data_IF_357513149051
#
_entry.id   IF_357513149051
#
_cell.length_a   1.000
_cell.length_b   1.000
_cell.length_c   1.000
_cell.angle_alpha   90.00
_cell.angle_beta   90.00
_cell.angle_gamma   90.00
#
_symmetry.space_group_name_H-M   'P 1'
#
loop_
_entity.id
_entity.type
_entity.pdbx_description
1 polymer ?
#
# COMPACT_ATOMS: atom_id res chain seq x y z
N UNK A 1 4.00 -7.01 31.36
CA UNK A 1 2.35 -8.33 31.01
C UNK A 1 1.38 -8.22 30.15
N UNK A 2 1.10 -7.00 30.35
CA UNK A 2 0.04 -6.47 29.65
C UNK A 2 0.34 -6.51 27.80
N UNK A 3 1.50 -6.28 27.38
CA UNK A 3 1.67 -5.73 25.96
C UNK A 3 2.08 -6.95 25.16
N UNK A 4 2.35 -7.98 26.50
CA UNK A 4 2.63 -9.71 25.14
C UNK A 4 1.26 -9.81 25.33
N UNK A 5 -0.15 -9.65 25.88
CA UNK A 5 -1.25 -10.38 26.26
C UNK A 5 -2.00 -9.62 24.57
N UNK A 6 -1.34 -7.91 24.44
CA UNK A 6 -1.97 -7.00 23.20
C UNK A 6 -1.56 -7.75 22.48
N UNK A 7 -0.05 -8.08 22.07
CA UNK A 7 0.60 -8.62 20.85
C UNK A 7 -0.08 -9.98 20.62
N UNK A 8 -0.42 -10.83 21.60
CA UNK A 8 -1.03 -12.16 21.45
C UNK A 8 -2.50 -12.17 20.83
N UNK A 9 -2.97 -10.85 20.90
CA UNK A 9 -4.52 -10.83 20.62
C UNK A 9 -4.96 -10.26 19.51
N UNK A 10 -3.56 -9.32 19.03
CA UNK A 10 -3.76 -8.41 17.55
C UNK A 10 -3.29 -9.38 16.56
N UNK A 11 -2.03 -10.37 17.03
CA UNK A 11 -1.77 -11.58 16.34
C UNK A 11 -2.76 -12.30 15.81
N UNK A 12 -3.91 -13.37 17.01
CA UNK A 12 -4.88 -14.15 16.82
C UNK A 12 -5.81 -13.37 16.04
N UNK A 13 -6.44 -11.77 16.50
CA UNK A 13 -7.41 -11.39 15.35
C UNK A 13 -6.69 -11.53 14.13
N UNK A 14 -5.21 -10.65 13.52
CA UNK A 14 -4.93 -10.96 12.23
C UNK A 14 -4.96 -12.43 11.55
N UNK A 15 -4.40 -13.27 12.35
CA UNK A 15 -4.58 -14.23 11.28
C UNK A 15 -5.49 -15.06 11.70
N UNK A 16 -6.59 -15.29 12.67
CA UNK A 16 -8.18 -15.53 12.34
C UNK A 16 -8.83 -15.03 11.14
N UNK A 17 -8.46 -13.96 10.74
CA UNK A 17 -9.22 -13.31 9.11
C UNK A 17 -8.70 -13.61 7.82
N UNK A 18 -7.12 -13.70 7.88
CA UNK A 18 -6.37 -14.26 6.93
C UNK A 18 -6.86 -16.00 6.57
N UNK A 19 -7.13 -16.52 7.31
CA UNK A 19 -7.46 -18.34 7.67
C UNK A 19 -8.75 -18.10 7.16
N UNK A 20 -9.78 -17.59 7.75
CA UNK A 20 -11.10 -17.55 7.11
C UNK A 20 -10.57 -17.01 5.44
N UNK A 21 -10.09 -16.06 4.70
CA UNK A 21 -9.90 -16.03 3.91
C UNK A 21 -9.54 -17.42 2.82
N UNK A 22 -8.28 -17.60 3.41
CA UNK A 22 -7.58 -18.97 2.63
C UNK A 22 -8.62 -20.46 2.21
N UNK A 23 -9.90 -20.25 3.57
CA UNK A 23 -10.90 -21.57 3.39
C UNK A 23 -11.74 -21.14 2.80
N UNK A 24 -11.96 -19.37 2.32
CA UNK A 24 -13.30 -19.56 1.44
C UNK A 24 -12.90 -19.59 0.05
N UNK A 25 -11.24 -18.68 -0.12
CA UNK A 25 -10.70 -18.97 -1.54
C UNK A 25 -10.59 -20.51 -2.15
N UNK A 26 -11.06 -21.84 -1.42
CA UNK A 26 -11.13 -22.71 -2.58
C UNK A 26 -12.94 -23.08 -3.19
N UNK A 27 -13.88 -22.45 -2.79
CA UNK A 27 -15.25 -22.43 -2.48
C UNK A 27 -16.01 -21.49 -3.66
N UNK A 28 -14.74 -20.04 -3.74
CA UNK A 28 -15.67 -18.78 -3.95
C UNK A 28 -15.24 -19.36 -5.86
N UNK A 29 -16.57 -18.92 -6.43
CA UNK A 29 -16.43 -18.76 -7.98
C UNK A 29 -15.97 -16.90 -8.15
N UNK A 30 -14.73 -16.57 -8.74
CA UNK A 30 -14.30 -15.34 -8.73
C UNK A 30 -14.93 -14.76 -10.09
N UNK A 31 -15.75 -15.56 -10.61
CA UNK A 31 -16.43 -14.63 -11.71
C UNK A 31 -17.84 -14.18 -11.57
N UNK A 32 -17.92 -14.46 -10.24
CA UNK A 32 -19.42 -14.23 -9.69
C UNK A 32 -19.45 -12.39 -9.72
N UNK A 33 -20.25 -11.48 -10.00
CA UNK A 33 -20.57 -10.31 -10.28
C UNK A 33 -20.51 -9.45 -9.05
N UNK A 34 -21.17 -10.10 -7.82
CA UNK A 34 -21.23 -9.79 -6.51
C UNK A 34 -19.67 -9.51 -5.45
N UNK A 35 -18.56 -10.59 -5.87
CA UNK A 35 -17.47 -10.79 -5.55
C UNK A 35 -16.28 -9.66 -6.38
N UNK A 36 -16.64 -9.36 -7.61
CA UNK A 36 -16.10 -7.94 -8.45
C UNK A 36 -16.34 -6.98 -7.98
N UNK A 37 -17.82 -6.91 -7.72
CA UNK A 37 -18.15 -5.61 -6.91
C UNK A 37 -17.19 -5.08 -5.77
N UNK A 38 -17.54 -6.11 -5.27
CA UNK A 38 -16.63 -6.22 -3.51
C UNK A 38 -15.18 -5.78 -3.56
N UNK A 39 -14.43 -6.08 -4.81
CA UNK A 39 -13.24 -6.41 -4.76
C UNK A 39 -13.08 -5.18 -5.54
N UNK A 40 -13.83 -4.21 -6.89
CA UNK A 40 -13.85 -3.12 -6.67
C UNK A 40 -14.09 -2.16 -5.48
N UNK A 41 -14.94 -2.04 -4.95
CA UNK A 41 -15.12 -1.01 -3.93
C UNK A 41 -13.78 -1.34 -2.90
N UNK A 42 -13.25 -2.44 -2.85
CA UNK A 42 -11.93 -2.43 -2.09
C UNK A 42 -10.54 -1.80 -2.43
N UNK A 43 -10.39 -1.60 -3.76
CA UNK A 43 -9.79 -1.02 -4.78
C UNK A 43 -9.68 0.11 -4.47
N UNK A 44 -10.56 0.65 -4.99
CA UNK A 44 -11.22 2.44 -5.00
C UNK A 44 -11.31 2.63 -3.59
N UNK A 45 -11.48 2.05 -2.52
CA UNK A 45 -11.02 2.56 -0.85
C UNK A 45 -9.42 2.87 -0.59
N UNK A 46 -8.92 2.21 -1.10
CA UNK A 46 -7.12 1.70 -0.88
C UNK A 46 -6.96 3.31 -2.11
N UNK A 47 -7.00 3.15 -3.14
CA UNK A 47 -6.62 4.63 -4.03
C UNK A 47 -7.09 5.57 -3.31
N UNK A 48 -8.56 5.46 -2.81
CA UNK A 48 -9.34 7.06 -2.19
C UNK A 48 -8.10 7.02 -1.21
N UNK A 49 -7.87 6.39 -0.34
CA UNK A 49 -7.15 6.65 1.37
C UNK A 49 -5.31 7.35 0.72
N UNK A 50 -4.83 6.47 -0.78
CA UNK A 50 -3.48 7.11 -1.03
C UNK A 50 -3.94 8.44 -1.76
N UNK A 51 -4.75 9.03 -2.42
CA UNK A 51 -4.85 10.02 -2.90
C UNK A 51 -5.10 10.92 -1.62
N UNK A 52 -5.59 10.84 -0.28
CA UNK A 52 -6.21 11.45 0.83
C UNK A 52 -4.76 11.83 1.10
N UNK A 53 -3.48 11.05 1.66
CA UNK A 53 -2.61 11.13 1.86
C UNK A 53 -1.92 11.93 1.23
N UNK A 54 -2.01 11.95 -0.38
CA UNK A 54 -1.22 12.53 -1.35
C UNK A 54 -1.41 14.03 -1.47
N UNK A 55 -2.50 14.47 -1.07
CA UNK A 55 -3.13 16.01 -1.35
C UNK A 55 -3.24 16.91 -0.10
N UNK A 56 -3.81 15.96 0.80
CA UNK A 56 -4.00 16.25 2.35
C UNK A 56 -2.73 15.57 3.28
N UNK A 57 -1.40 15.75 2.97
CA UNK A 57 -0.38 15.06 3.93
C UNK A 57 -0.42 15.61 5.63
N UNK A 58 -0.60 14.76 6.57
CA UNK A 58 -0.65 14.73 7.82
C UNK A 58 0.32 14.54 8.35
N UNK A 59 0.86 15.56 9.40
CA UNK A 59 2.58 15.06 10.16
C UNK A 59 3.51 15.75 9.44
N UNK A 60 5.09 14.96 9.64
CA UNK A 60 6.41 15.51 9.54
C UNK A 60 6.52 16.08 8.40
N UNK A 61 5.84 15.05 7.22
CA UNK A 61 5.81 15.29 5.82
C UNK A 61 5.37 16.54 5.41
N UNK A 62 4.64 17.14 6.32
CA UNK A 62 4.11 19.09 5.59
C UNK A 62 5.30 19.69 6.21
N UNK A 63 6.71 19.53 6.22
CA UNK A 63 7.95 20.32 5.78
C UNK A 63 8.32 20.38 4.49
N UNK A 64 8.14 19.12 3.36
CA UNK A 64 8.47 18.97 2.56
C UNK A 64 7.16 19.69 1.67
N UNK A 65 8.28 20.59 0.29
CA UNK A 65 7.53 21.28 -0.93
C UNK A 65 6.83 20.01 -1.54
N UNK A 66 5.18 20.80 -1.97
CA UNK A 66 4.45 19.86 -2.35
C UNK A 66 4.68 19.34 -4.55
N UNK A 67 5.61 20.13 -5.00
CA UNK A 67 5.89 19.83 -5.93
C UNK A 67 6.96 18.18 -5.71
N UNK A 68 7.81 18.31 -5.04
CA UNK A 68 8.38 17.13 -4.69
C UNK A 68 7.75 16.30 -4.59
N UNK A 69 7.24 16.43 -3.68
CA UNK A 69 6.03 15.12 -3.80
C UNK A 69 5.65 14.62 -4.58
N UNK A 70 4.64 15.34 -5.43
CA UNK A 70 4.27 15.11 -6.76
C UNK A 70 5.36 14.51 -7.81
N UNK A 71 6.40 14.89 -7.84
CA UNK A 71 7.59 14.80 -8.54
C UNK A 71 8.03 12.98 -8.20
N UNK A 72 8.19 12.67 -7.00
CA UNK A 72 8.57 11.58 -5.71
C UNK A 72 7.49 10.12 -6.24
N UNK A 73 6.16 10.40 -6.51
CA UNK A 73 4.87 9.78 -6.86
C UNK A 73 5.14 9.38 -8.16
N UNK A 74 5.18 10.61 -8.72
CA UNK A 74 5.38 10.31 -10.37
C UNK A 74 6.58 9.26 -11.03
N UNK A 75 7.48 9.48 -10.16
CA UNK A 75 8.36 8.99 -10.42
C UNK A 75 8.49 6.97 -9.84
N UNK A 76 8.19 7.18 -8.77
CA UNK A 76 7.32 5.79 -8.30
C UNK A 76 6.72 4.93 -8.87
N UNK A 77 5.81 5.98 -9.68
CA UNK A 77 4.57 5.32 -10.60
C UNK A 77 5.36 4.62 -11.85
N UNK A 78 5.81 5.76 -12.58
CA UNK A 78 6.55 5.43 -13.28
C UNK A 78 7.29 4.36 -13.86
N UNK A 79 8.34 4.00 -12.71
CA UNK A 79 9.49 3.40 -12.62
C UNK A 79 7.96 1.95 -12.29
N UNK A 80 7.00 2.12 -11.54
CA UNK A 80 5.75 0.79 -11.15
C UNK A 80 5.94 -0.01 -12.44
N UNK A 81 5.31 1.00 -13.40
CA UNK A 81 4.92 0.79 -14.90
C UNK A 81 5.63 0.33 -15.81
N UNK A 82 7.32 0.86 -15.30
CA UNK A 82 8.25 0.28 -16.31
C UNK A 82 8.11 -1.32 -16.41
N UNK A 83 7.77 -2.18 -17.58
CA UNK A 83 7.60 -3.30 -17.69
C UNK A 83 9.32 -4.29 -17.54
N UNK A 84 9.58 -4.52 -16.31
CA UNK A 84 10.60 -4.94 -16.30
C UNK A 84 10.22 -6.50 -16.19
N UNK A 85 10.99 -7.49 -17.11
CA UNK A 85 10.33 -8.45 -17.92
C UNK A 85 10.79 -9.76 -16.92
N UNK A 86 11.47 -9.57 -15.59
CA UNK A 86 12.55 -10.70 -15.12
C UNK A 86 12.24 -10.64 -13.31
N UNK A 87 11.79 -9.58 -12.97
CA UNK A 87 11.75 -9.54 -11.59
C UNK A 87 10.15 -8.22 -11.11
N UNK A 88 9.33 -9.13 -10.08
CA UNK A 88 8.12 -8.25 -10.21
C UNK A 88 8.34 -7.28 -9.28
N UNK A 89 7.48 -6.01 -10.31
CA UNK A 89 8.13 -4.69 -10.28
C UNK A 89 7.37 -3.64 -8.77
N UNK A 90 7.20 -4.49 -7.76
CA UNK A 90 7.07 -4.03 -6.58
C UNK A 90 8.15 -4.02 -6.00
N UNK A 91 9.79 -4.70 -5.89
CA UNK A 91 10.42 -4.29 -5.12
C UNK A 91 11.38 -3.18 -5.69
N UNK A 92 11.74 -3.48 -6.84
CA UNK A 92 12.24 -1.94 -7.47
C UNK A 92 11.72 -0.53 -7.41
N UNK A 93 9.86 -0.47 -7.54
CA UNK A 93 9.38 0.85 -7.38
C UNK A 93 9.63 0.67 -5.48
N UNK A 94 9.43 0.06 -4.80
CA UNK A 94 9.58 0.64 -3.64
C UNK A 94 11.23 1.02 -3.25
N UNK A 95 11.96 0.45 -3.56
CA UNK A 95 13.49 0.91 -3.77
C UNK A 95 13.40 2.70 -4.55
N UNK A 96 13.03 3.03 -5.08
CA UNK A 96 13.11 4.09 -6.04
C UNK A 96 12.25 5.02 -5.12
N UNK A 97 11.27 4.79 -4.97
CA UNK A 97 10.60 5.33 -4.24
C UNK A 97 10.93 5.87 -2.70
N UNK A 98 11.60 5.26 -2.31
CA UNK A 98 12.38 5.25 -0.82
C UNK A 98 13.66 5.98 -0.62
N UNK A 99 14.32 5.93 -2.18
CA UNK A 99 15.91 6.48 -2.59
C UNK A 99 15.30 7.61 -2.40
N UNK A 100 14.32 8.43 -3.48
CA UNK A 100 14.07 9.69 -4.02
C UNK A 100 13.96 10.52 -2.92
N UNK A 101 12.76 9.76 -1.84
CA UNK A 101 12.75 10.63 -0.64
C UNK A 101 13.30 10.62 0.36
N UNK A 102 14.90 9.66 0.63
CA UNK A 102 16.00 9.65 1.64
C UNK A 102 16.40 10.99 0.40
N UNK A 103 16.89 11.36 -0.51
CA UNK A 103 18.20 12.11 -1.20
C UNK A 103 17.32 13.20 -0.97
N UNK A 104 16.23 13.70 -1.48
CA UNK A 104 15.12 15.22 -1.22
C UNK A 104 15.30 14.99 0.35
N UNK A 105 15.16 14.38 1.15
CA UNK A 105 15.51 15.04 2.69
C UNK A 105 16.91 15.23 3.31
N UNK A 106 17.87 15.31 2.61
CA UNK A 106 19.15 15.16 2.63
C UNK A 106 19.72 16.26 1.79
N UNK A 107 19.10 17.13 0.78
CA UNK A 107 19.52 18.15 0.54
C UNK A 107 18.47 19.37 1.18
N UNK A 108 17.94 19.06 2.24
CA UNK A 108 17.39 20.11 2.85
C UNK A 108 18.19 20.28 4.48
#
# INVERSE_FOLDING_TARGET
MTELVALVVAALGTYLWRCLGVAFSGRVNIESEFFRWIACVSYAMVAGLVVRIIVLPVGLLAQVPTPLRLLACGVALALMVWPHPRWGGLVPGLLAGSLVIALASLAL
#
